data_IF_147449748895
#
_entry.id   IF_147449748895
#
_cell.length_a   1.000
_cell.length_b   1.000
_cell.length_c   1.000
_cell.angle_alpha   90.00
_cell.angle_beta   90.00
_cell.angle_gamma   90.00
#
_symmetry.space_group_name_H-M   'P 1'
#
loop_
_entity.id
_entity.type
_entity.pdbx_description
1 polymer ?
#
# COMPACT_ATOMS: atom_id res chain seq x y z
N UNK A 1 -27.14 -17.35 3.42
CA UNK A 1 -26.50 -16.29 3.49
C UNK A 1 -25.25 -15.74 3.07
N UNK A 2 -25.03 -14.68 2.02
CA UNK A 2 -23.89 -13.85 1.51
C UNK A 2 -23.22 -13.42 2.00
N UNK A 3 -22.72 -13.35 3.50
CA UNK A 3 -22.02 -12.22 3.73
C UNK A 3 -21.11 -10.97 2.90
N UNK A 4 -21.52 -10.34 2.72
CA UNK A 4 -20.72 -9.04 1.74
C UNK A 4 -18.89 -9.31 2.84
N UNK A 5 -18.09 -9.76 2.13
CA UNK A 5 -16.83 -10.18 2.00
C UNK A 5 -16.75 -8.49 2.44
N UNK A 6 -16.52 -8.36 3.40
CA UNK A 6 -15.55 -6.84 3.44
C UNK A 6 -14.11 -6.88 3.18
N UNK A 7 -14.00 -7.05 1.66
CA UNK A 7 -12.57 -7.04 1.08
C UNK A 7 -12.31 -5.67 1.43
N UNK A 8 -11.40 -5.73 2.72
CA UNK A 8 -11.09 -4.74 3.46
C UNK A 8 -10.01 -4.29 2.58
N UNK A 9 -10.13 -3.71 1.74
CA UNK A 9 -9.27 -2.98 0.42
C UNK A 9 -9.18 -1.74 1.51
N UNK A 10 -7.87 -1.52 2.34
CA UNK A 10 -7.34 -0.57 2.52
C UNK A 10 -6.68 0.20 1.81
N UNK A 11 -5.75 0.97 1.90
CA UNK A 11 -4.60 2.10 1.56
C UNK A 11 -3.13 1.63 1.89
N UNK A 12 -2.52 0.92 1.66
CA UNK A 12 -0.83 1.09 1.86
C UNK A 12 -0.88 2.59 2.85
N UNK A 13 -0.29 1.84 3.88
CA UNK A 13 0.23 2.93 4.97
C UNK A 13 1.31 3.67 4.83
N UNK A 14 2.12 3.49 3.64
CA UNK A 14 2.94 4.69 3.02
C UNK A 14 2.53 5.70 2.94
N UNK A 15 2.99 6.94 3.27
CA UNK A 15 2.57 8.35 2.87
C UNK A 15 2.11 8.18 1.50
N UNK A 16 3.12 8.58 1.20
CA UNK A 16 3.63 9.12 -0.40
C UNK A 16 2.76 7.36 -1.51
N UNK A 17 2.31 6.62 -0.78
CA UNK A 17 1.56 5.53 -1.62
C UNK A 17 0.25 5.69 -1.66
N UNK A 18 -0.16 5.36 -2.93
CA UNK A 18 -1.68 5.32 -3.33
C UNK A 18 -2.45 3.92 -3.38
N UNK A 19 -1.42 3.18 -3.95
CA UNK A 19 -1.77 1.61 -3.81
C UNK A 19 -3.12 0.98 -2.67
N UNK A 20 -3.51 0.48 -3.19
CA UNK A 20 -4.70 -0.69 -2.17
C UNK A 20 -4.27 -1.68 -2.15
N UNK A 21 -4.12 -2.19 -0.69
CA UNK A 21 -3.59 -3.36 -0.26
C UNK A 21 -4.97 -4.36 -0.01
N UNK A 22 -5.10 -5.41 -0.57
CA UNK A 22 -6.26 -6.59 -0.12
C UNK A 22 -6.09 -6.95 1.01
N UNK A 23 -6.77 -7.69 1.66
CA UNK A 23 -6.69 -8.26 3.37
C UNK A 23 -5.82 -8.36 4.24
N UNK A 24 -6.00 -7.37 5.08
CA UNK A 24 -5.16 -7.04 6.06
C UNK A 24 -3.87 -6.81 6.04
N UNK A 25 -3.66 -6.45 4.84
CA UNK A 25 -1.91 -5.94 4.47
C UNK A 25 -2.01 -4.55 4.98
N UNK A 26 -0.63 -4.05 5.64
CA UNK A 26 -0.78 -2.44 5.56
C UNK A 26 -0.26 -1.95 4.52
N UNK A 27 0.75 -2.85 3.61
CA UNK A 27 1.75 -2.24 3.30
C UNK A 27 1.79 -2.94 1.85
N UNK A 28 1.38 -2.23 0.41
CA UNK A 28 1.60 -2.88 -0.92
C UNK A 28 2.44 -4.30 -1.10
N UNK A 29 3.93 -3.52 -0.97
CA UNK A 29 5.14 -4.77 -1.25
C UNK A 29 5.98 -4.22 0.18
N UNK A 30 7.30 -4.90 0.72
CA UNK A 30 8.08 -4.95 1.29
C UNK A 30 8.43 -3.71 1.28
N UNK A 31 9.05 -3.02 -0.03
CA UNK A 31 9.25 -1.55 -0.03
C UNK A 31 9.09 -0.02 0.40
N UNK A 32 7.32 -0.15 1.07
CA UNK A 32 6.68 0.49 1.44
C UNK A 32 6.96 0.18 2.84
N UNK A 33 6.67 -0.79 3.18
CA UNK A 33 6.65 -1.20 4.73
C UNK A 33 8.05 -0.53 5.39
N UNK A 34 9.25 -1.42 4.75
CA UNK A 34 10.84 -0.73 4.83
C UNK A 34 10.98 0.82 4.61
N UNK A 35 10.32 1.38 3.90
CA UNK A 35 10.47 2.68 3.41
C UNK A 35 9.89 4.03 4.58
N UNK A 36 8.44 3.19 5.02
CA UNK A 36 7.77 3.51 5.86
C UNK A 36 8.69 3.45 7.17
N UNK A 37 9.49 2.85 7.62
CA UNK A 37 10.34 2.37 8.53
C UNK A 37 11.36 3.43 8.83
N UNK A 38 11.96 3.63 7.71
CA UNK A 38 13.35 4.17 7.36
C UNK A 38 12.64 5.78 7.58
N UNK A 39 12.03 6.23 6.05
CA UNK A 39 12.12 7.64 5.87
C UNK A 39 10.19 7.38 5.28
N UNK A 40 9.40 7.59 5.95
CA UNK A 40 8.34 7.78 5.65
C UNK A 40 7.35 8.90 4.68
N UNK A 41 8.49 9.80 4.50
CA UNK A 41 8.10 10.96 3.96
C UNK A 41 8.91 10.71 2.31
N UNK A 42 9.58 9.50 2.16
CA UNK A 42 10.36 9.19 1.22
C UNK A 42 9.33 8.80 0.25
N UNK A 43 10.05 9.25 -1.71
CA UNK A 43 8.65 8.88 -2.91
C UNK A 43 8.94 7.56 -2.72
N UNK A 44 7.57 7.01 -2.91
CA UNK A 44 7.52 5.79 -2.95
C UNK A 44 8.08 5.06 -4.08
N UNK A 45 8.88 3.94 -4.15
CA UNK A 45 9.99 3.00 -5.58
C UNK A 45 8.95 2.06 -5.64
N UNK A 46 7.98 1.74 -5.06
CA UNK A 46 6.95 0.47 -5.35
C UNK A 46 6.92 0.25 -6.43
N UNK A 47 7.10 -1.22 -7.11
CA UNK A 47 7.07 -1.30 -8.45
C UNK A 47 5.71 -2.36 -8.47
N UNK A 48 4.51 -1.33 -8.49
CA UNK A 48 3.04 -2.22 -8.64
C UNK A 48 2.50 -1.95 -9.89
N UNK A 49 1.60 -2.38 -10.87
CA UNK A 49 0.73 -2.22 -11.44
C UNK A 49 -0.56 -1.06 -10.63
N UNK A 50 -0.12 0.02 -10.86
CA UNK A 50 -1.32 1.59 -10.08
C UNK A 50 -1.21 2.00 -8.89
N UNK A 51 0.38 1.93 -8.92
CA UNK A 51 1.37 2.83 -8.01
C UNK A 51 1.52 4.19 -8.84
N UNK A 52 1.08 5.16 -8.67
CA UNK A 52 0.95 6.36 -9.25
C UNK A 52 2.56 7.36 -8.89
N UNK A 53 2.98 6.88 -7.88
CA UNK A 53 4.53 7.62 -7.42
C UNK A 53 5.65 6.94 -8.00
N UNK A 54 5.97 5.73 -8.26
CA UNK A 54 6.89 5.51 -9.59
C UNK A 54 6.78 6.13 -11.60
N UNK A 55 6.32 7.35 -11.50
CA UNK A 55 5.88 7.94 -12.52
C UNK A 55 6.69 9.52 -12.47
#
# INVERSE_FOLDING_TARGET
MADPVRTDEKKCAHQTCTCMVEGGRRFCSDDCEDQNDSDPTSVCTCDHPGCKSNR
#
